data_IF_570433502578
#
_entry.id   IF_570433502578
#
_cell.length_a   1.000
_cell.length_b   1.000
_cell.length_c   1.000
_cell.angle_alpha   90.00
_cell.angle_beta   90.00
_cell.angle_gamma   90.00
#
_symmetry.space_group_name_H-M   'P 1'
#
loop_
_entity.id
_entity.type
_entity.pdbx_description
1 polymer ?
#
# COMPACT_ATOMS: atom_id res chain seq x y z
N UNK A 1 -18.21 -25.15 1.26
CA UNK A 1 -18.37 -24.01 2.23
C UNK A 1 -19.45 -24.42 3.02
N UNK A 2 -18.81 -24.33 4.50
CA UNK A 2 -19.20 -24.45 5.51
C UNK A 2 -20.09 -23.04 6.31
N UNK A 3 -21.28 -23.01 6.41
CA UNK A 3 -21.86 -22.41 7.14
C UNK A 3 -21.70 -22.06 8.50
N UNK A 4 -21.38 -21.02 9.19
CA UNK A 4 -20.75 -21.05 10.83
C UNK A 4 -21.65 -19.41 11.03
N UNK A 5 -22.20 -19.49 12.21
CA UNK A 5 -22.90 -18.53 13.36
C UNK A 5 -21.99 -18.70 14.50
N UNK A 6 -21.55 -17.25 14.94
CA UNK A 6 -20.99 -16.84 15.91
C UNK A 6 -21.62 -15.53 16.26
N UNK A 7 -21.56 -15.56 17.54
CA UNK A 7 -21.94 -14.42 18.60
C UNK A 7 -20.63 -13.69 18.88
N UNK A 8 -20.78 -12.38 19.04
CA UNK A 8 -20.25 -10.69 19.17
C UNK A 8 -18.43 -11.64 19.54
N UNK A 9 -19.01 -12.03 20.92
CA UNK A 9 -17.85 -12.47 21.52
C UNK A 9 -16.78 -13.54 20.62
N UNK A 10 -17.15 -14.31 20.13
CA UNK A 10 -16.41 -15.38 19.43
C UNK A 10 -15.76 -14.89 18.40
N UNK A 11 -16.65 -14.22 17.42
CA UNK A 11 -15.59 -13.19 16.51
C UNK A 11 -14.54 -12.52 16.84
N UNK A 12 -15.11 -11.95 17.81
CA UNK A 12 -13.56 -11.04 18.81
C UNK A 12 -12.54 -11.84 18.86
N UNK A 13 -12.77 -13.47 19.69
CA UNK A 13 -11.76 -14.31 19.74
C UNK A 13 -10.57 -14.55 18.99
N UNK A 14 -11.68 -15.09 17.87
CA UNK A 14 -11.31 -15.87 16.59
C UNK A 14 -9.91 -14.73 15.88
N UNK A 15 -10.51 -13.24 15.95
CA UNK A 15 -9.97 -12.05 15.19
C UNK A 15 -8.42 -11.84 15.91
N UNK A 16 -8.25 -12.27 17.65
CA UNK A 16 -6.95 -12.08 18.41
C UNK A 16 -6.29 -13.64 17.61
N UNK A 17 -6.56 -14.84 17.20
CA UNK A 17 -5.85 -15.79 16.49
C UNK A 17 -5.90 -15.96 15.35
N UNK A 18 -6.46 -15.40 14.33
CA UNK A 18 -6.58 -15.26 13.13
C UNK A 18 -6.72 -13.79 12.25
N UNK A 19 -5.34 -13.33 11.87
CA UNK A 19 -5.20 -12.00 11.12
C UNK A 19 -6.07 -11.96 9.60
N UNK A 20 -6.50 -12.80 9.01
CA UNK A 20 -7.39 -13.40 8.36
C UNK A 20 -8.67 -13.16 8.93
N UNK A 21 -8.98 -13.38 9.99
CA UNK A 21 -10.68 -13.49 10.46
C UNK A 21 -10.49 -11.43 11.05
N UNK A 22 -9.79 -11.48 11.34
CA UNK A 22 -9.22 -10.31 11.67
C UNK A 22 -9.70 -8.79 10.52
N UNK A 23 -8.82 -9.51 9.75
CA UNK A 23 -9.18 -8.43 8.41
C UNK A 23 -10.42 -8.32 7.76
N UNK A 24 -10.94 -9.51 8.00
CA UNK A 24 -12.33 -9.93 7.45
C UNK A 24 -13.82 -9.21 8.33
N UNK A 25 -13.43 -8.86 9.49
CA UNK A 25 -14.18 -8.32 10.65
C UNK A 25 -13.64 -6.64 10.05
N UNK A 26 -12.44 -6.36 10.14
CA UNK A 26 -12.55 -4.98 9.56
C UNK A 26 -13.49 -4.52 8.31
N UNK A 27 -13.39 -5.20 7.89
CA UNK A 27 -14.00 -5.06 6.51
C UNK A 27 -15.47 -5.05 6.22
N UNK A 28 -16.17 -5.63 7.43
CA UNK A 28 -17.23 -6.45 7.78
C UNK A 28 -18.16 -4.76 7.53
N UNK A 29 -19.49 -5.05 7.01
CA UNK A 29 -20.36 -4.46 6.25
C UNK A 29 -21.87 -4.80 7.01
N UNK A 30 -22.94 -3.43 7.36
CA UNK A 30 -23.69 -4.25 8.04
C UNK A 30 -24.77 -4.51 6.48
N UNK A 31 -25.53 -5.92 5.92
CA UNK A 31 -26.37 -5.86 5.02
C UNK A 31 -27.15 -6.00 5.19
N UNK A 32 -28.07 -6.68 6.18
CA UNK A 32 -29.49 -6.94 7.16
C UNK A 32 -29.27 -7.54 8.40
N UNK A 33 -30.47 -8.00 8.89
CA UNK A 33 -30.63 -8.52 10.36
C UNK A 33 -30.88 -7.82 11.29
N UNK A 34 -30.16 -7.83 12.88
CA UNK A 34 -30.20 -7.05 13.85
C UNK A 34 -29.49 -6.09 13.84
N UNK A 35 -29.57 -4.57 13.46
CA UNK A 35 -28.49 -3.48 13.66
C UNK A 35 -28.13 -3.66 14.91
N UNK A 36 -28.56 -3.80 15.47
CA UNK A 36 -27.71 -3.83 17.39
C UNK A 36 -26.93 -4.66 17.66
N UNK A 37 -27.25 -6.14 17.45
CA UNK A 37 -26.27 -6.96 16.79
C UNK A 37 -24.98 -6.32 16.83
N UNK A 38 -25.08 -6.31 15.39
CA UNK A 38 -24.04 -5.50 14.44
C UNK A 38 -22.89 -4.57 15.09
N UNK A 39 -23.47 -3.86 15.71
CA UNK A 39 -22.83 -2.36 16.26
C UNK A 39 -22.27 -2.99 17.58
N UNK A 40 -23.22 -3.72 18.17
CA UNK A 40 -22.24 -4.78 19.64
C UNK A 40 -20.76 -5.46 19.04
N UNK A 41 -20.98 -6.10 17.80
CA UNK A 41 -20.02 -7.04 17.77
C UNK A 41 -18.87 -5.90 17.13
N UNK A 42 -19.31 -4.99 16.09
CA UNK A 42 -18.25 -3.51 15.77
C UNK A 42 -17.19 -3.17 17.02
N UNK A 43 -18.42 -2.52 17.86
CA UNK A 43 -17.74 -1.71 19.02
C UNK A 43 -16.99 -2.41 19.71
N UNK A 44 -17.39 -4.01 20.36
CA UNK A 44 -16.44 -4.87 20.69
C UNK A 44 -14.59 -5.20 19.85
N UNK A 45 -15.20 -5.45 18.80
CA UNK A 45 -13.83 -5.71 17.86
C UNK A 45 -13.15 -4.45 17.82
N UNK A 46 -13.60 -3.75 17.92
CA UNK A 46 -12.44 -2.26 18.13
C UNK A 46 -11.79 -2.12 19.21
N UNK A 47 -12.60 -2.39 20.40
CA UNK A 47 -12.26 -2.35 21.65
C UNK A 47 -10.89 -3.23 21.78
N UNK A 48 -11.26 -4.54 21.55
CA UNK A 48 -10.60 -5.67 21.92
C UNK A 48 -9.88 -6.39 21.19
N UNK A 49 -9.56 -6.06 19.40
CA UNK A 49 -8.94 -6.58 18.73
C UNK A 49 -7.84 -5.29 17.95
N UNK A 50 -8.97 -3.98 17.79
CA UNK A 50 -8.17 -3.00 17.11
C UNK A 50 -7.22 -1.84 17.67
N UNK A 51 -7.78 -1.48 19.06
CA UNK A 51 -7.13 -0.19 20.10
C UNK A 51 -5.99 -0.75 20.46
N UNK A 52 -4.85 -0.27 20.17
CA UNK A 52 -3.67 -0.36 20.91
C UNK A 52 -2.81 -1.62 19.82
N UNK A 53 -3.28 -2.25 18.91
CA UNK A 53 -2.44 -3.29 18.44
C UNK A 53 -1.98 -2.65 17.01
N UNK A 54 -1.90 -1.78 16.63
CA UNK A 54 -1.68 -0.81 14.89
C UNK A 54 0.08 -1.50 14.84
N UNK A 55 1.12 -1.34 15.98
CA UNK A 55 2.15 -1.80 15.44
C UNK A 55 2.09 -3.47 14.76
N UNK A 56 1.25 -4.06 15.86
CA UNK A 56 1.32 -5.36 15.27
C UNK A 56 0.44 -6.00 13.87
N UNK A 57 -0.52 -5.49 13.73
CA UNK A 57 -1.16 -5.60 12.84
C UNK A 57 -0.63 -5.40 11.54
N UNK A 58 0.11 -4.04 11.15
CA UNK A 58 1.33 -3.15 10.40
C UNK A 58 2.37 -4.11 10.13
N UNK A 59 3.13 -5.21 10.99
CA UNK A 59 3.75 -5.67 10.77
C UNK A 59 3.51 -6.99 9.99
N UNK A 60 2.12 -7.81 10.50
CA UNK A 60 1.95 -8.78 10.08
C UNK A 60 1.30 -8.43 8.61
N UNK A 61 0.49 -7.22 8.05
CA UNK A 61 0.45 -7.08 7.02
C UNK A 61 1.24 -6.87 5.79
N UNK A 62 2.60 -6.74 6.31
CA UNK A 62 3.97 -6.09 5.76
C UNK A 62 4.27 -7.63 5.39
N UNK A 63 4.45 -8.47 6.46
CA UNK A 63 4.70 -9.95 6.30
C UNK A 63 3.62 -10.93 5.35
N UNK A 64 3.30 -10.56 4.84
CA UNK A 64 2.19 -11.59 4.40
C UNK A 64 1.98 -11.02 3.00
N UNK A 65 2.52 -9.80 2.74
CA UNK A 65 2.88 -8.78 1.31
C UNK A 65 3.99 -9.54 1.12
N UNK A 66 5.31 -9.60 1.66
CA UNK A 66 6.43 -9.86 1.67
C UNK A 66 6.41 -11.49 0.91
N UNK A 67 5.80 -12.39 1.87
CA UNK A 67 5.28 -13.54 1.76
C UNK A 67 4.84 -13.88 0.28
N UNK A 68 3.84 -13.02 -0.02
CA UNK A 68 3.10 -13.13 -1.58
C UNK A 68 4.05 -12.73 -2.61
N UNK A 69 5.00 -11.89 -2.61
CA UNK A 69 5.77 -11.32 -3.52
C UNK A 69 7.21 -12.50 -3.92
N UNK A 70 7.38 -12.80 -3.00
CA UNK A 70 8.72 -13.90 -2.72
C UNK A 70 8.00 -15.25 -3.43
N UNK A 71 6.61 -15.58 -3.42
CA UNK A 71 5.80 -16.66 -4.15
C UNK A 71 5.85 -16.51 -5.44
N UNK A 72 5.40 -14.95 -5.73
CA UNK A 72 4.92 -14.43 -7.14
C UNK A 72 6.24 -14.32 -7.96
N UNK A 73 6.82 -14.15 -7.68
CA UNK A 73 8.52 -13.40 -7.80
C UNK A 73 8.27 -12.31 -7.62
N UNK A 74 10.20 -11.41 -7.29
CA UNK A 74 10.17 -10.17 -6.63
C UNK A 74 9.87 -9.03 -8.18
N UNK A 75 9.74 -9.56 -9.73
CA UNK A 75 9.94 -8.58 -10.78
C UNK A 75 8.62 -8.37 -10.87
N UNK A 76 8.18 -7.01 -10.74
CA UNK A 76 7.14 -5.91 -11.01
C UNK A 76 6.96 -5.88 -12.86
N UNK A 77 7.78 -6.01 -13.22
CA UNK A 77 7.63 -6.39 -14.91
C UNK A 77 7.81 -7.63 -15.51
N UNK A 78 6.78 -8.09 -15.42
CA UNK A 78 6.67 -9.48 -15.92
C UNK A 78 5.74 -8.96 -17.55
N UNK A 79 6.19 -10.01 -18.19
CA UNK A 79 5.42 -10.14 -19.57
C UNK A 79 3.97 -10.35 -19.43
N UNK A 80 3.65 -11.46 -18.36
CA UNK A 80 2.09 -11.91 -18.08
C UNK A 80 1.74 -11.67 -16.38
N UNK A 81 1.46 -10.11 -16.35
CA UNK A 81 1.83 -10.15 -14.60
C UNK A 81 -0.06 -10.44 -14.24
N UNK A 82 -0.01 -10.87 -12.76
CA UNK A 82 -1.28 -11.09 -12.16
C UNK A 82 -1.32 -9.66 -11.66
N UNK A 83 -2.81 -9.40 -11.90
CA UNK A 83 -3.16 -7.80 -11.71
C UNK A 83 -3.65 -7.57 -9.74
N UNK A 84 -4.06 -8.88 -9.70
CA UNK A 84 -4.52 -9.13 -8.03
C UNK A 84 -3.48 -9.38 -7.37
N UNK A 85 -2.94 -10.66 -7.28
CA UNK A 85 -1.17 -10.97 -6.21
C UNK A 85 -0.07 -10.16 -6.78
N UNK A 86 -0.26 -9.88 -8.08
CA UNK A 86 1.58 -9.22 -8.37
C UNK A 86 1.76 -8.18 -7.52
N UNK A 87 2.98 -7.66 -7.88
CA UNK A 87 3.88 -6.66 -6.72
C UNK A 87 3.22 -5.16 -7.40
N UNK A 88 2.48 -4.87 -7.19
CA UNK A 88 2.08 -3.24 -7.45
C UNK A 88 0.64 -3.33 -7.84
N UNK A 89 -0.14 -4.98 -7.84
CA UNK A 89 -1.34 -5.24 -7.85
C UNK A 89 -2.70 -4.84 -7.11
N UNK A 90 -3.63 -5.19 -7.18
CA UNK A 90 -5.04 -4.58 -5.97
C UNK A 90 -4.87 -5.34 -4.54
N UNK A 91 -4.28 -6.42 -4.45
CA UNK A 91 -3.92 -6.84 -3.10
C UNK A 91 -2.73 -5.62 -2.32
N UNK A 92 -1.89 -5.47 -2.75
CA UNK A 92 -1.34 -3.91 -2.48
C UNK A 92 -1.87 -2.84 -1.95
N UNK A 93 -2.90 -2.35 -2.87
CA UNK A 93 -4.10 -1.55 -2.40
C UNK A 93 -4.56 -1.59 -1.42
N UNK A 94 -5.20 -3.30 -1.39
CA UNK A 94 -5.96 -3.82 -0.49
C UNK A 94 -5.16 -4.00 1.23
N UNK A 95 -4.06 -4.27 1.10
CA UNK A 95 -2.83 -4.13 2.31
C UNK A 95 -2.87 -2.37 2.77
N UNK A 96 -3.00 -2.04 1.92
CA UNK A 96 -2.94 -0.20 1.76
C UNK A 96 -3.95 0.19 2.93
N UNK A 97 -5.25 -0.40 2.34
CA UNK A 97 -6.47 0.50 2.77
C UNK A 97 -6.46 0.18 3.60
N UNK A 98 -6.33 -1.57 4.15
CA UNK A 98 -6.74 -2.64 5.87
C UNK A 98 -5.58 -1.46 6.65
N UNK A 99 -4.37 -1.54 6.47
CA UNK A 99 -3.68 -0.35 7.13
C UNK A 99 -4.37 0.75 7.72
N UNK A 100 -4.84 1.45 6.66
CA UNK A 100 -5.04 2.64 7.25
C UNK A 100 -6.21 2.48 7.88
N UNK A 101 -7.23 1.99 7.40
CA UNK A 101 -8.61 1.73 8.64
C UNK A 101 -8.80 0.89 9.48
N UNK A 102 -7.57 0.16 9.81
CA UNK A 102 -7.34 0.09 11.55
C UNK A 102 -6.25 0.92 12.00
N UNK A 103 -5.48 1.77 11.36
CA UNK A 103 -4.91 3.10 12.58
C UNK A 103 -6.14 4.39 12.75
N UNK A 104 -6.85 4.41 11.22
CA UNK A 104 -7.63 5.52 11.30
C UNK A 104 -8.84 5.54 11.31
N UNK A 105 -9.54 4.54 11.56
CA UNK A 105 -11.03 3.96 11.42
C UNK A 105 -11.26 4.59 10.03
N UNK A 106 -12.76 4.47 9.79
CA UNK A 106 -13.54 4.83 8.52
C UNK A 106 -14.43 3.39 8.25
N UNK A 107 -15.55 3.85 7.12
CA UNK A 107 -16.05 3.17 6.86
C UNK A 107 -15.99 2.97 5.34
N UNK A 108 -16.19 3.58 4.78
CA UNK A 108 -16.02 4.41 3.06
C UNK A 108 -14.33 3.98 2.78
N UNK A 109 -14.29 3.80 1.56
CA UNK A 109 -12.79 3.73 1.20
C UNK A 109 -12.04 5.29 1.05
N UNK A 110 -13.31 6.07 0.76
CA UNK A 110 -12.97 7.90 0.47
C UNK A 110 -12.85 8.47 1.92
N UNK A 111 -13.18 7.99 3.32
CA UNK A 111 -13.25 7.82 4.50
C UNK A 111 -12.02 7.81 5.07
N UNK A 112 -11.25 6.20 4.64
CA UNK A 112 -10.29 5.98 5.22
C UNK A 112 -9.31 6.53 4.55
N UNK A 113 -9.48 6.24 3.51
CA UNK A 113 -8.26 7.23 2.97
C UNK A 113 -7.51 8.63 2.61
N UNK A 114 -8.94 9.03 3.36
CA UNK A 114 -9.14 10.76 3.46
C UNK A 114 -8.30 11.01 5.34
N UNK A 115 -8.80 10.14 5.68
CA UNK A 115 -8.83 10.43 7.53
C UNK A 115 -6.90 9.40 7.51
N UNK A 116 -6.03 9.12 6.50
CA UNK A 116 -5.09 8.87 6.75
C UNK A 116 -3.70 9.68 6.13
N UNK A 117 -2.81 9.61 7.08
CA UNK A 117 -1.33 9.98 6.57
C UNK A 117 -1.03 10.80 5.19
N UNK A 118 -2.08 10.72 4.63
CA UNK A 118 -1.75 10.89 2.79
C UNK A 118 -1.78 12.19 2.70
N UNK A 119 -1.32 12.72 1.48
CA UNK A 119 -1.16 13.73 0.54
C UNK A 119 -2.38 13.54 -0.12
N UNK A 120 -2.95 15.19 -0.12
CA UNK A 120 -3.81 15.01 -2.09
C UNK A 120 -3.36 14.46 -2.90
N UNK A 121 -2.09 14.15 -3.27
CA UNK A 121 -1.03 13.54 -4.22
C UNK A 121 -1.58 12.33 -4.32
N UNK A 122 -1.25 12.16 -3.49
CA UNK A 122 -0.88 10.24 -3.01
C UNK A 122 -2.21 9.81 -2.93
N UNK A 123 -3.37 10.24 -2.02
CA UNK A 123 -4.55 9.58 -1.95
C UNK A 123 -4.97 9.62 -3.78
N UNK A 124 -5.10 10.40 -4.97
CA UNK A 124 -5.57 10.74 -6.02
C UNK A 124 -4.55 9.64 -6.47
N UNK A 125 -3.27 9.30 -6.39
CA UNK A 125 -2.61 8.04 -6.82
C UNK A 125 -2.96 6.59 -6.53
N UNK A 126 -3.79 6.67 -5.93
CA UNK A 126 -4.41 5.49 -4.93
C UNK A 126 -5.61 5.29 -5.93
N UNK A 127 -6.41 6.42 -5.74
CA UNK A 127 -7.83 6.13 -6.57
C UNK A 127 -7.63 6.01 -7.88
N UNK A 128 -6.63 6.44 -8.45
CA UNK A 128 -6.40 6.56 -10.09
C UNK A 128 -6.42 4.89 -10.42
N UNK A 129 -5.03 4.69 -9.44
CA UNK A 129 -4.39 3.42 -9.26
C UNK A 129 -5.47 2.44 -9.00
N UNK A 130 -6.56 2.21 -8.08
CA UNK A 130 -7.69 1.20 -8.04
C UNK A 130 -8.65 1.13 -8.78
N UNK A 131 -9.01 2.03 -9.16
CA UNK A 131 -9.86 2.30 -10.97
C UNK A 131 -9.40 1.50 -11.82
N UNK A 132 -8.31 1.99 -12.29
CA UNK A 132 -7.43 1.38 -13.60
C UNK A 132 -7.48 -0.01 -13.29
N UNK A 133 -6.99 -0.53 -12.15
CA UNK A 133 -6.52 -2.38 -11.48
C UNK A 133 -8.16 -2.96 -11.48
N UNK A 134 -8.98 -2.15 -11.58
CA UNK A 134 -10.62 -3.06 -11.30
C UNK A 134 -10.96 -2.55 -12.60
N UNK A 135 -11.11 -1.80 -13.45
CA UNK A 135 -11.28 -1.85 -14.59
C UNK A 135 -10.47 -2.99 -15.26
N UNK A 136 -9.89 -3.35 -15.28
CA UNK A 136 -8.89 -4.33 -16.11
C UNK A 136 -9.51 -5.14 -15.42
N UNK A 137 -9.53 -5.73 -14.03
CA UNK A 137 -10.28 -7.16 -14.07
C UNK A 137 -11.31 -7.37 -13.95
N UNK A 138 -12.42 -6.60 -14.68
CA UNK A 138 -13.76 -6.43 -14.64
C UNK A 138 -13.81 -6.92 -16.08
N UNK A 139 -12.81 -6.11 -16.94
CA UNK A 139 -12.74 -6.38 -18.53
C UNK A 139 -12.41 -8.40 -18.75
N UNK A 140 -11.10 -8.50 -17.94
CA UNK A 140 -10.97 -9.60 -18.10
C UNK A 140 -12.01 -10.93 -17.33
N UNK A 141 -12.03 -10.56 -16.43
CA UNK A 141 -13.58 -11.59 -16.43
C UNK A 141 -14.36 -11.53 -17.22
N UNK A 142 -14.54 -10.51 -17.95
CA UNK A 142 -16.05 -10.64 -18.53
C UNK A 142 -15.78 -11.63 -20.20
N UNK A 143 -14.46 -11.17 -20.52
CA UNK A 143 -13.62 -11.61 -21.87
C UNK A 143 -13.97 -13.14 -21.40
N UNK A 144 -13.31 -13.55 -19.89
CA UNK A 144 -12.87 -15.08 -20.00
C UNK A 144 -14.36 -15.54 -19.43
N UNK A 145 -15.37 -15.18 -19.08
CA UNK A 145 -16.25 -15.73 -18.02
C UNK A 145 -15.63 -16.23 -16.96
N UNK A 146 -14.86 -16.25 -16.53
CA UNK A 146 -14.21 -16.41 -15.24
C UNK A 146 -13.10 -15.65 -14.62
N UNK A 147 -12.82 -16.39 -13.52
CA UNK A 147 -12.27 -15.19 -11.77
C UNK A 147 -10.73 -15.59 -12.55
N UNK A 148 -10.74 -15.17 -14.08
CA UNK A 148 -9.03 -14.72 -14.76
C UNK A 148 -8.47 -13.83 -14.31
N UNK A 149 -6.59 -13.72 -13.76
CA UNK A 149 -6.31 -12.72 -12.60
C UNK A 149 -4.67 -12.56 -13.86
N UNK A 150 -4.59 -13.24 -14.86
CA UNK A 150 -3.61 -13.14 -15.22
C UNK A 150 -3.63 -12.29 -16.54
N UNK A 151 -2.69 -11.04 -16.68
CA UNK A 151 -3.28 -10.65 -18.26
C UNK A 151 -1.96 -11.21 -18.89
N UNK A 152 -2.44 -12.63 -19.83
CA UNK A 152 -1.86 -12.86 -20.29
C UNK A 152 -1.46 -12.18 -22.25
N UNK A 153 -0.05 -13.10 -22.14
CA UNK A 153 0.14 -12.44 -23.57
C UNK A 153 -1.18 -12.35 -24.86
N UNK A 154 -1.88 -13.07 -24.76
CA UNK A 154 -3.24 -13.10 -25.87
C UNK A 154 -4.50 -12.07 -25.41
N UNK A 155 -4.55 -11.74 -24.03
CA UNK A 155 -5.68 -11.00 -23.05
C UNK A 155 -4.67 -9.85 -23.58
N UNK A 156 -3.81 -9.08 -23.65
CA UNK A 156 -3.16 -7.81 -23.53
C UNK A 156 -3.54 -7.23 -25.24
N UNK A 157 -3.73 -7.52 -25.73
CA UNK A 157 -4.50 -6.84 -26.84
C UNK A 157 -5.94 -6.11 -26.92
N UNK A 158 -6.70 -7.31 -26.79
CA UNK A 158 -8.12 -7.79 -26.76
C UNK A 158 -8.42 -6.62 -25.15
N UNK A 159 -7.88 -6.35 -24.07
CA UNK A 159 -7.91 -5.68 -22.68
C UNK A 159 -7.77 -4.03 -23.14
N UNK A 160 -6.63 -4.29 -23.83
CA UNK A 160 -5.96 -2.85 -24.36
C UNK A 160 -7.12 -2.05 -25.30
N UNK A 161 -7.45 -3.31 -26.29
CA UNK A 161 -9.10 -1.95 -27.03
C UNK A 161 -10.14 -2.08 -26.49
N UNK A 162 -10.57 -2.92 -25.52
CA UNK A 162 -11.84 -2.73 -24.77
C UNK A 162 -11.65 -1.66 -23.87
N UNK A 163 -10.31 -1.60 -22.75
CA UNK A 163 -9.85 -0.25 -22.84
C UNK A 163 -9.66 1.08 -23.20
N UNK A 164 -10.13 1.18 -24.42
CA UNK A 164 -10.13 2.24 -25.36
C UNK A 164 -8.95 3.01 -25.53
N UNK A 165 -7.46 2.06 -25.70
CA UNK A 165 -6.08 1.79 -26.33
C UNK A 165 -5.93 1.58 -27.45
N UNK A 166 -6.12 3.30 -28.25
CA UNK A 166 -5.80 2.57 -29.85
C UNK A 166 -4.38 2.92 -30.07
N UNK A 167 -4.15 2.62 -31.52
CA UNK A 167 -2.63 2.44 -31.83
C UNK A 167 -2.27 4.15 -32.22
N UNK A 168 -1.71 4.86 -32.16
CA UNK A 168 -0.24 6.20 -32.59
C UNK A 168 0.60 5.83 -33.49
N UNK A 169 1.01 6.94 -34.02
CA UNK A 169 2.47 6.48 -34.92
C UNK A 169 3.15 6.29 -33.71
N UNK A 170 3.93 4.81 -34.61
CA UNK A 170 5.04 4.46 -34.27
C UNK A 170 4.88 3.80 -33.01
N UNK A 171 3.75 4.01 -31.90
CA UNK A 171 3.44 2.94 -30.59
C UNK A 171 1.92 2.12 -30.83
N UNK A 172 2.03 0.72 -30.54
CA UNK A 172 0.80 -0.25 -30.73
C UNK A 172 -0.09 0.24 -29.22
N UNK A 173 -1.71 0.07 -29.05
CA UNK A 173 -2.24 0.41 -28.16
C UNK A 173 -2.15 -0.79 -27.46
N UNK A 174 -1.84 -1.86 -27.55
CA UNK A 174 -1.32 -2.69 -26.24
C UNK A 174 0.16 -2.27 -25.71
N UNK A 175 0.60 -2.09 -26.09
CA UNK A 175 2.48 -1.29 -25.66
C UNK A 175 2.05 0.30 -25.03
N UNK A 176 1.14 0.53 -25.55
CA UNK A 176 0.38 1.85 -24.49
C UNK A 176 -0.23 1.44 -23.34
N UNK A 177 -0.87 0.45 -23.39
CA UNK A 177 -1.80 0.34 -22.40
C UNK A 177 -1.04 -0.66 -21.13
N UNK A 178 -0.09 -1.61 -22.09
CA UNK A 178 1.23 -2.02 -20.95
C UNK A 178 1.56 -0.87 -20.22
N UNK A 179 2.45 -0.13 -20.78
CA UNK A 179 2.97 1.17 -20.27
C UNK A 179 2.35 2.15 -19.37
N UNK A 180 1.00 1.84 -19.21
CA UNK A 180 0.07 2.35 -17.95
C UNK A 180 0.31 1.44 -17.06
N UNK A 181 -0.35 -0.10 -17.45
CA UNK A 181 -0.06 -1.04 -16.57
C UNK A 181 1.33 -0.69 -15.43
N UNK A 182 2.17 -0.85 -15.82
CA UNK A 182 3.34 -0.59 -15.34
C UNK A 182 3.86 0.94 -14.80
N UNK A 183 3.34 1.89 -14.87
CA UNK A 183 3.54 2.94 -13.98
C UNK A 183 2.40 3.09 -13.05
N UNK A 184 1.18 2.28 -13.20
CA UNK A 184 0.05 2.08 -12.23
C UNK A 184 0.58 0.90 -11.03
N UNK A 185 1.24 0.24 -11.59
CA UNK A 185 1.87 -0.71 -10.50
C UNK A 185 3.56 -0.19 -9.97
N UNK A 186 4.17 0.62 -10.65
CA UNK A 186 5.01 1.24 -10.01
C UNK A 186 4.65 2.30 -8.66
N UNK A 187 3.25 3.37 -9.25
CA UNK A 187 2.98 3.82 -8.46
C UNK A 187 1.98 3.52 -7.09
N UNK A 188 1.68 2.10 -7.53
CA UNK A 188 1.50 1.21 -6.28
C UNK A 188 2.29 0.91 -4.94
N UNK A 189 3.46 0.68 -5.74
CA UNK A 189 4.57 -0.01 -4.51
C UNK A 189 4.91 1.22 -4.12
N UNK A 190 5.05 2.54 -4.54
CA UNK A 190 5.19 3.84 -3.98
C UNK A 190 4.70 4.17 -2.94
N UNK A 191 3.22 4.09 -2.93
CA UNK A 191 2.45 4.25 -2.00
C UNK A 191 2.19 3.31 -0.97
N UNK A 192 2.70 1.99 -1.03
CA UNK A 192 3.18 1.21 -0.03
C UNK A 192 4.10 1.49 0.57
N UNK A 193 5.37 2.04 0.00
CA UNK A 193 6.81 2.50 0.73
C UNK A 193 6.44 3.58 1.06
N UNK A 194 5.60 4.57 0.85
CA UNK A 194 5.32 5.97 1.61
C UNK A 194 5.02 5.49 3.08
N UNK A 195 3.92 5.10 2.93
CA UNK A 195 3.19 4.30 4.34
C UNK A 195 3.80 3.52 5.16
N UNK A 196 5.00 2.82 4.73
CA UNK A 196 5.14 1.99 5.65
C UNK A 196 6.51 3.03 6.35
N UNK A 197 7.24 4.13 5.65
CA UNK A 197 7.79 4.62 6.44
C UNK A 197 7.59 5.58 7.35
N UNK A 198 6.13 6.08 7.08
CA UNK A 198 5.59 6.84 7.72
C UNK A 198 5.36 6.46 8.85
N UNK A 199 4.95 5.11 9.22
CA UNK A 199 4.03 4.58 10.29
C UNK A 199 5.42 4.46 11.13
N UNK A 200 6.70 3.57 10.50
CA UNK A 200 8.09 3.59 10.97
C UNK A 200 8.49 5.27 11.61
N UNK A 201 8.40 6.54 11.21
CA UNK A 201 8.61 7.48 12.07
C UNK A 201 7.33 7.80 12.88
N UNK A 202 5.88 7.19 12.53
CA UNK A 202 5.32 7.87 14.67
C UNK A 202 5.41 6.50 15.26
N UNK A 203 6.01 5.16 14.75
CA UNK A 203 6.34 4.13 15.84
C UNK A 203 7.77 4.77 16.55
N UNK A 204 8.88 4.93 16.31
CA UNK A 204 9.67 6.05 16.65
C UNK A 204 9.58 6.74 17.31
N UNK A 205 8.54 7.44 17.64
CA UNK A 205 8.01 8.50 18.47
C UNK A 205 7.51 8.32 19.66
N UNK A 206 6.86 6.91 19.77
CA UNK A 206 6.29 6.58 20.97
C UNK A 206 7.49 5.21 21.79
N UNK A 207 8.33 5.43 22.73
CA UNK A 207 7.47 5.24 23.92
C UNK A 207 7.61 6.31 25.19
N UNK A 208 6.35 6.70 25.80
CA UNK A 208 6.53 7.35 26.95
C UNK A 208 6.82 6.70 27.61
N UNK A 209 7.63 7.47 29.07
CA UNK A 209 8.40 6.92 30.21
C UNK A 209 9.76 7.54 30.35
N UNK A 210 10.92 7.15 29.38
CA UNK A 210 12.07 7.41 29.90
C UNK A 210 12.51 8.43 28.36
N UNK A 211 11.80 8.99 27.82
CA UNK A 211 12.46 9.90 26.61
C UNK A 211 12.19 11.33 26.87
N UNK A 212 12.08 11.73 28.53
CA UNK A 212 11.87 13.10 28.65
C UNK A 212 13.52 13.80 28.65
N UNK A 213 14.11 12.49 28.91
CA UNK A 213 15.90 12.72 29.37
C UNK A 213 16.96 12.72 28.25
N UNK A 214 16.32 12.15 26.82
CA UNK A 214 16.84 11.80 25.43
C UNK A 214 16.56 13.01 24.43
N UNK A 215 17.82 13.46 24.00
CA UNK A 215 17.95 14.85 22.97
C UNK A 215 17.15 14.07 22.08
N UNK A 216 16.20 14.81 21.77
CA UNK A 216 15.40 14.62 20.09
C UNK A 216 16.24 14.23 18.78
N UNK A 217 17.21 13.28 18.65
CA UNK A 217 17.94 13.15 17.84
C UNK A 217 17.65 14.16 16.81
N UNK A 218 18.20 15.04 16.30
CA UNK A 218 18.72 16.06 15.42
C UNK A 218 19.03 14.93 13.98
N UNK A 219 18.61 15.36 12.78
CA UNK A 219 19.06 15.09 11.55
C UNK A 219 21.09 14.87 11.51
N UNK A 220 20.94 13.42 11.62
CA UNK A 220 22.38 13.34 11.18
C UNK A 220 22.70 13.84 9.90
N UNK A 221 23.61 15.33 9.79
CA UNK A 221 24.08 15.51 8.33
C UNK A 221 24.88 14.07 7.92
N UNK A 222 24.97 13.80 6.42
CA UNK A 222 26.07 13.15 6.12
C UNK A 222 27.70 14.13 5.25
N UNK A 223 28.68 13.53 4.89
CA UNK A 223 29.17 14.28 4.35
C UNK A 223 29.31 14.89 2.95
N UNK A 224 28.26 14.21 2.10
CA UNK A 224 27.16 14.35 0.99
C UNK A 224 26.45 15.51 1.07
N UNK A 225 26.83 16.99 0.43
CA UNK A 225 25.94 18.20 0.77
C UNK A 225 24.59 17.91 0.67
N UNK A 226 23.36 18.53 1.07
CA UNK A 226 22.23 17.97 0.78
C UNK A 226 21.32 16.99 1.60
N UNK A 227 22.20 16.03 1.91
CA UNK A 227 21.69 14.62 2.64
C UNK A 227 21.76 14.63 4.17
N UNK A 228 20.81 13.86 4.49
CA UNK A 228 20.80 13.80 6.12
C UNK A 228 20.69 12.23 6.26
N UNK A 229 20.90 11.53 7.75
CA UNK A 229 20.55 10.43 8.27
C UNK A 229 19.47 10.93 9.12
N UNK A 230 18.23 10.76 8.79
CA UNK A 230 16.99 11.08 9.80
C UNK A 230 16.41 10.12 9.93
N UNK A 231 15.83 9.55 11.17
CA UNK A 231 15.21 8.55 11.63
C UNK A 231 16.04 7.12 11.32
N UNK A 232 17.23 6.83 10.96
CA UNK A 232 17.97 5.54 10.51
C UNK A 232 17.67 5.42 8.79
N UNK A 233 17.51 6.30 8.27
CA UNK A 233 17.06 6.43 6.44
C UNK A 233 17.82 7.51 5.95
N UNK A 234 18.29 7.44 5.03
CA UNK A 234 18.74 8.42 4.01
C UNK A 234 17.81 9.65 3.42
N UNK A 235 17.94 11.09 3.97
CA UNK A 235 17.09 11.86 3.54
C UNK A 235 17.53 13.26 2.60
N UNK A 236 16.69 13.91 2.61
CA UNK A 236 17.56 15.12 2.04
C UNK A 236 17.02 16.17 2.98
N UNK A 237 17.40 17.62 2.61
CA UNK A 237 17.60 18.94 3.89
C UNK A 237 16.57 19.54 3.07
N UNK A 238 16.05 19.68 2.40
CA UNK A 238 14.82 19.80 1.47
C UNK A 238 14.88 19.21 -0.13
N UNK A 239 13.40 19.44 -0.72
CA UNK A 239 13.30 19.45 -2.02
C UNK A 239 14.00 19.91 -2.91
N UNK A 240 14.88 21.00 -2.76
CA UNK A 240 15.54 21.46 -3.78
C UNK A 240 16.75 21.41 -3.98
N UNK A 241 16.84 20.36 -2.96
CA UNK A 241 18.15 19.70 -2.88
C UNK A 241 18.57 18.92 -4.45
N UNK A 242 17.51 18.52 -4.68
CA UNK A 242 17.08 17.74 -6.02
C UNK A 242 16.66 18.60 -7.36
N UNK A 243 16.73 19.73 -6.98
CA UNK A 243 16.37 20.82 -8.40
C UNK A 243 17.38 21.35 -8.74
N UNK A 244 18.72 21.56 -7.47
CA UNK A 244 19.31 23.03 -7.57
C UNK A 244 20.79 21.49 -8.43
N UNK A 245 20.66 20.17 -8.38
CA UNK A 245 21.91 19.21 -8.73
C UNK A 245 20.81 18.05 -9.45
N UNK A 246 20.35 17.84 -10.63
CA UNK A 246 19.45 16.67 -10.80
C UNK A 246 20.25 15.25 -10.58
N UNK A 247 21.85 15.57 -10.58
CA UNK A 247 22.44 14.08 -10.21
C UNK A 247 22.40 13.55 -9.06
N UNK A 248 21.91 14.70 -7.90
CA UNK A 248 21.70 14.36 -6.31
C UNK A 248 20.48 13.06 -6.77
N UNK A 249 19.59 13.15 -7.73
CA UNK A 249 18.90 11.86 -7.68
C UNK A 249 19.76 10.48 -8.12
N UNK A 250 20.41 10.69 -8.33
CA UNK A 250 21.66 9.40 -8.75
C UNK A 250 22.44 9.35 -7.36
N UNK A 251 23.00 10.41 -7.06
CA UNK A 251 23.29 10.36 -5.35
C UNK A 251 22.87 9.66 -4.28
N UNK A 252 21.96 9.77 -3.83
CA UNK A 252 20.47 9.24 -3.02
C UNK A 252 21.12 7.84 -3.32
N UNK A 253 20.63 7.01 -4.00
CA UNK A 253 20.90 5.95 -4.21
C UNK A 253 22.24 5.09 -3.50
N UNK A 254 23.13 6.15 -4.37
CA UNK A 254 24.71 5.68 -3.83
C UNK A 254 25.19 5.83 -2.39
N UNK A 255 24.33 6.78 -2.01
CA UNK A 255 24.40 7.36 -0.47
C UNK A 255 23.37 6.14 0.23
N UNK A 256 22.34 5.58 -0.40
CA UNK A 256 21.89 4.66 0.53
C UNK A 256 22.30 3.50 0.68
N UNK A 257 22.89 3.01 -0.55
CA UNK A 257 23.62 1.81 -0.83
C UNK A 257 25.00 1.68 0.24
N UNK A 258 25.86 2.70 0.57
CA UNK A 258 27.01 3.00 0.55
C UNK A 258 27.07 2.93 2.11
N UNK A 259 25.73 3.70 2.53
CA UNK A 259 25.10 4.08 3.98
C UNK A 259 24.58 2.56 4.92
N UNK A 260 24.46 1.47 3.71
CA UNK A 260 23.49 0.68 3.88
C UNK A 260 22.12 0.54 4.76
N UNK A 261 21.30 1.48 4.11
CA UNK A 261 19.93 2.15 4.70
C UNK A 261 18.90 2.79 3.54
N UNK A 262 17.43 2.14 3.74
CA UNK A 262 16.93 2.48 3.50
C UNK A 262 16.80 4.09 3.48
N UNK A 263 16.23 4.88 1.76
CA UNK A 263 15.86 5.95 1.71
C UNK A 263 14.35 6.64 2.28
N UNK A 264 14.61 7.59 2.97
CA UNK A 264 13.45 8.95 3.53
C UNK A 264 11.98 8.81 1.95
N UNK A 265 10.75 8.71 2.63
CA UNK A 265 9.67 8.85 1.83
C UNK A 265 9.61 9.76 1.08
N UNK A 266 10.17 10.91 2.07
CA UNK A 266 10.09 12.55 1.34
C UNK A 266 11.39 12.62 0.53
N UNK A 267 12.81 12.23 0.36
CA UNK A 267 13.72 11.82 -0.19
C UNK A 267 13.43 11.39 -1.42
N UNK A 268 12.22 10.48 -1.68
CA UNK A 268 11.97 9.62 -2.89
C UNK A 268 10.96 10.11 -3.15
N UNK A 269 10.06 11.22 -2.66
CA UNK A 269 8.83 11.67 -3.24
C UNK A 269 9.55 12.62 -4.13
N UNK A 270 10.51 13.55 -3.34
CA UNK A 270 11.11 14.39 -4.41
C UNK A 270 11.81 13.72 -5.55
N UNK A 271 11.94 13.18 -5.75
CA UNK A 271 12.71 12.40 -7.25
C UNK A 271 11.78 11.98 -8.00
N UNK A 272 10.39 12.02 -7.77
CA UNK A 272 8.93 11.22 -8.63
C UNK A 272 8.29 12.27 -9.23
#
# INVERSE_FOLDING_TARGET
VGNAFRTPAECVKLAAEDVTIKTSLLDARFMCGDQALFDEMQAKFKKDAVEGKDAEFIADKLAERDARHARQGDARYVVEPNIKEGKGGLRDLQTLYWIVKHIYGGQTLEDVMKGGPFTRSEYGSFIRSAKFLWTVRCHLHFVTGRAEERLSFDLQPEIAARMGYRDRTGQLGVERFMKRYFLVAKDVGALTRIIAAKLEAEQKKKPEGFRRLLPQKTPQALDDPGFVIDSGRVGITSEDVMKRDPLNMLRLFIIARRENKDIHPDALSAIT
#
